data_IF_654639405249
#
_entry.id   IF_654639405249
#
_cell.length_a   1.000
_cell.length_b   1.000
_cell.length_c   1.000
_cell.angle_alpha   90.00
_cell.angle_beta   90.00
_cell.angle_gamma   90.00
#
_symmetry.space_group_name_H-M   'P 1'
#
loop_
_entity.id
_entity.type
_entity.pdbx_description
1 polymer ?
#
# COMPACT_ATOMS: atom_id res chain seq x y z
N UNK A 1 9.86 10.21 4.60
CA UNK A 1 9.53 9.30 6.08
C UNK A 1 8.40 9.73 6.17
N UNK A 2 8.44 10.51 6.77
CA UNK A 2 6.79 11.29 7.47
C UNK A 2 5.55 11.69 6.23
N UNK A 3 6.12 11.62 5.30
CA UNK A 3 4.99 12.03 4.20
C UNK A 3 4.12 10.09 4.11
N UNK A 4 4.54 9.72 3.87
CA UNK A 4 4.70 8.07 3.82
C UNK A 4 3.66 7.87 4.95
N UNK A 5 3.91 7.61 6.04
CA UNK A 5 3.18 7.13 7.31
C UNK A 5 1.74 8.09 7.35
N UNK A 6 1.68 9.70 6.82
CA UNK A 6 0.85 10.11 6.68
C UNK A 6 -0.36 9.43 5.70
N UNK A 7 0.11 9.57 4.79
CA UNK A 7 -0.73 9.28 3.31
C UNK A 7 -1.54 8.05 3.83
N UNK A 8 -0.46 6.72 4.01
CA UNK A 8 -1.67 5.65 4.32
C UNK A 8 -2.49 5.32 5.77
N UNK A 9 -2.17 6.89 6.57
CA UNK A 9 -3.19 6.88 7.59
C UNK A 9 -4.17 7.43 7.50
N UNK A 10 -4.12 8.67 6.22
CA UNK A 10 -5.05 9.25 5.80
C UNK A 10 -6.12 8.11 5.06
N UNK A 11 -5.72 7.21 4.23
CA UNK A 11 -6.04 5.64 3.53
C UNK A 11 -6.88 5.19 4.12
N UNK A 12 -6.22 4.34 5.37
CA UNK A 12 -6.81 3.96 6.60
C UNK A 12 -8.02 4.32 7.26
N UNK A 13 -8.47 5.59 7.47
CA UNK A 13 -9.53 6.24 7.74
C UNK A 13 -9.42 5.65 9.23
N UNK A 14 -7.89 5.65 10.20
CA UNK A 14 -7.84 5.57 11.17
C UNK A 14 -7.72 6.60 12.42
N UNK A 15 -8.04 6.83 13.33
CA UNK A 15 -8.56 7.70 14.23
C UNK A 15 -7.00 7.18 14.95
N UNK A 16 -6.43 8.17 15.40
CA UNK A 16 -5.10 8.17 15.75
C UNK A 16 -4.92 7.80 17.29
N UNK A 17 -5.91 8.75 17.93
CA UNK A 17 -6.53 8.58 19.19
C UNK A 17 -6.94 7.33 20.06
N UNK A 18 -6.86 6.38 19.29
CA UNK A 18 -7.19 5.06 20.30
C UNK A 18 -6.08 4.24 20.23
N UNK A 19 -5.22 4.48 19.46
CA UNK A 19 -3.50 3.67 19.96
C UNK A 19 -3.36 3.66 21.60
N UNK A 20 -3.27 2.27 22.08
CA UNK A 20 -2.65 1.63 23.57
C UNK A 20 -0.95 1.63 23.68
N UNK A 21 -0.62 0.94 22.61
CA UNK A 21 1.04 0.89 22.53
C UNK A 21 1.42 0.62 21.41
N UNK A 22 2.69 0.83 21.50
CA UNK A 22 3.49 0.51 20.02
C UNK A 22 4.98 -0.34 20.33
N UNK A 23 5.22 -1.11 19.49
CA UNK A 23 6.05 -2.22 19.50
C UNK A 23 7.13 -2.23 18.25
N UNK A 24 8.36 -2.53 18.85
CA UNK A 24 9.26 -2.69 17.48
C UNK A 24 9.90 -3.99 16.99
N UNK A 25 9.96 -4.81 16.13
CA UNK A 25 10.32 -5.91 15.75
C UNK A 25 10.93 -6.35 14.53
N UNK A 26 12.04 -6.77 14.47
CA UNK A 26 13.02 -6.92 13.21
C UNK A 26 12.37 -8.69 12.70
N UNK A 27 12.17 -8.50 11.46
CA UNK A 27 11.45 -9.71 10.39
C UNK A 27 12.51 -9.93 9.42
N UNK A 28 12.82 -11.39 9.37
CA UNK A 28 13.85 -11.65 8.45
C UNK A 28 13.49 -11.39 6.60
N UNK A 29 12.00 -10.83 6.75
CA UNK A 29 11.64 -10.24 5.23
C UNK A 29 11.52 -8.92 5.36
N UNK A 30 10.48 -8.63 5.83
CA UNK A 30 9.97 -6.98 6.35
C UNK A 30 11.03 -5.83 6.62
N UNK A 31 12.32 -6.77 7.49
CA UNK A 31 12.99 -5.87 8.42
C UNK A 31 12.78 -5.44 9.58
N UNK A 32 12.98 -4.09 10.02
CA UNK A 32 12.21 -3.48 11.26
C UNK A 32 10.59 -3.36 11.00
N UNK A 33 9.79 -3.83 11.60
CA UNK A 33 8.34 -3.40 11.68
C UNK A 33 8.00 -2.44 13.09
N UNK A 34 7.13 -2.01 12.96
CA UNK A 34 6.04 -1.33 13.94
C UNK A 34 5.12 -1.82 14.10
N UNK A 35 4.90 -2.28 14.82
CA UNK A 35 3.16 -2.87 15.59
C UNK A 35 2.88 -1.69 16.72
N UNK A 36 0.91 -1.27 15.93
CA UNK A 36 0.15 -0.48 16.96
C UNK A 36 -0.64 -1.27 17.07
N UNK A 37 -0.64 -1.46 18.26
CA UNK A 37 -1.86 -2.20 18.86
C UNK A 37 -3.27 -1.27 19.57
N UNK A 38 -4.21 -2.02 19.60
CA UNK A 38 -5.38 -1.25 20.16
C UNK A 38 -6.12 -2.04 20.86
N UNK A 39 -6.94 -1.45 21.79
CA UNK A 39 -8.17 -2.20 22.64
C UNK A 39 -8.92 -3.32 21.69
N UNK A 40 -9.02 -2.96 20.76
CA UNK A 40 -9.60 -3.60 19.47
C UNK A 40 -8.92 -4.24 18.66
N UNK A 41 -9.07 -5.86 19.00
CA UNK A 41 -8.12 -6.64 17.98
C UNK A 41 -8.16 -5.85 16.99
N UNK A 42 -9.21 -5.80 15.64
CA UNK A 42 -9.41 -5.62 14.56
C UNK A 42 -8.93 -4.31 13.88
N UNK A 43 -8.24 -3.03 14.94
CA UNK A 43 -7.17 -1.99 14.61
C UNK A 43 -5.49 -2.45 14.72
N UNK A 44 -5.80 -3.56 15.30
CA UNK A 44 -4.02 -3.38 15.30
C UNK A 44 -3.73 -4.16 14.07
N UNK A 45 -2.50 -3.42 13.87
CA UNK A 45 -1.84 -3.61 12.30
C UNK A 45 -0.01 -3.44 12.58
N UNK A 46 0.65 -4.06 11.81
CA UNK A 46 2.01 -4.25 11.35
C UNK A 46 2.30 -2.94 10.07
N UNK A 47 3.32 -2.24 10.62
CA UNK A 47 4.22 -1.58 9.75
C UNK A 47 5.28 -1.67 9.33
N UNK A 48 5.89 -1.83 8.00
CA UNK A 48 7.19 -2.17 7.50
C UNK A 48 7.44 -0.91 6.31
N UNK A 49 8.86 -0.37 6.10
CA UNK A 49 8.96 0.21 4.98
C UNK A 49 9.91 -0.59 4.30
N UNK A 50 9.59 -0.16 3.00
CA UNK A 50 10.79 -1.85 2.18
C UNK A 50 11.42 -0.66 0.86
N UNK A 51 12.40 -1.42 0.27
CA UNK A 51 12.80 -0.70 -1.06
C UNK A 51 12.87 -2.13 -2.00
N UNK A 52 12.91 -1.89 -2.95
CA UNK A 52 12.91 -2.88 -4.00
C UNK A 52 13.99 -2.27 -5.36
N UNK A 53 14.68 -3.36 -6.28
CA UNK A 53 15.39 -2.88 -6.67
C UNK A 53 14.99 -2.55 -8.04
N UNK A 54 13.86 -2.38 -8.31
CA UNK A 54 13.03 -1.63 -9.83
C UNK A 54 12.45 -0.22 -9.21
N UNK A 55 12.53 0.09 -8.06
CA UNK A 55 11.85 1.37 -7.49
C UNK A 55 13.10 2.53 -6.98
N UNK A 56 13.02 3.62 -6.98
CA UNK A 56 14.18 4.67 -6.90
C UNK A 56 13.12 5.20 -5.47
N UNK A 57 12.62 4.80 -4.85
CA UNK A 57 11.94 5.06 -3.23
C UNK A 57 11.61 3.86 -2.88
N UNK A 58 11.84 4.22 -1.51
CA UNK A 58 11.52 2.97 -0.40
C UNK A 58 9.75 3.26 -0.66
N UNK A 59 9.03 2.15 0.05
CA UNK A 59 7.72 2.52 0.08
C UNK A 59 7.16 1.64 1.34
N UNK A 60 5.99 1.67 1.74
CA UNK A 60 5.13 1.19 2.84
C UNK A 60 4.72 0.09 2.86
N UNK A 61 4.31 -1.26 3.72
CA UNK A 61 3.70 -2.21 3.62
C UNK A 61 3.20 -2.23 5.42
N UNK A 62 1.20 -2.51 5.04
CA UNK A 62 0.55 -2.27 5.97
C UNK A 62 0.18 -3.95 5.83
N UNK A 63 -0.45 -4.63 7.49
CA UNK A 63 -0.60 -5.34 7.14
C UNK A 63 -1.13 -5.85 8.91
N UNK A 64 -3.22 -6.17 8.51
CA UNK A 64 -3.40 -6.84 10.08
C UNK A 64 -3.01 -7.54 10.50
N UNK A 65 -2.90 -7.55 11.57
CA UNK A 65 -2.35 -8.63 12.18
C UNK A 65 -2.30 -8.70 13.98
N UNK A 66 -1.92 -10.09 14.76
CA UNK A 66 -2.14 -10.16 16.08
C UNK A 66 0.02 -9.72 16.77
N UNK A 67 0.09 -9.58 17.82
CA UNK A 67 1.36 -9.55 18.33
C UNK A 67 2.41 -10.77 17.70
N UNK A 68 1.76 -11.55 17.42
CA UNK A 68 2.84 -12.78 16.66
C UNK A 68 3.62 -12.14 15.72
N UNK A 69 3.26 -11.34 14.92
CA UNK A 69 3.90 -10.85 13.47
C UNK A 69 3.60 -11.38 11.93
N UNK A 70 3.75 -11.12 11.17
CA UNK A 70 3.05 -11.74 9.74
C UNK A 70 3.29 -13.24 9.74
N UNK A 71 2.56 -13.85 9.13
CA UNK A 71 2.28 -15.49 8.55
C UNK A 71 2.96 -15.46 7.27
N UNK A 72 3.67 -16.49 7.37
CA UNK A 72 4.10 -16.77 5.98
C UNK A 72 3.38 -16.49 4.72
N UNK A 73 2.25 -17.01 5.25
CA UNK A 73 1.43 -16.15 3.60
C UNK A 73 1.28 -14.65 3.08
N UNK A 74 1.53 -14.25 4.05
CA UNK A 74 1.37 -12.19 4.01
C UNK A 74 2.74 -12.06 3.40
N UNK A 75 3.79 -12.43 4.05
CA UNK A 75 5.16 -12.74 3.36
C UNK A 75 5.38 -12.72 2.04
N UNK A 76 4.82 -14.03 1.63
CA UNK A 76 4.55 -14.74 0.42
C UNK A 76 3.62 -13.60 -0.93
N UNK A 77 2.28 -13.14 -0.09
CA UNK A 77 1.44 -12.09 -1.11
C UNK A 77 2.28 -11.03 -1.29
N UNK A 78 3.37 -10.55 -0.24
CA UNK A 78 4.16 -9.51 -0.46
C UNK A 78 5.04 -9.40 -1.38
N UNK A 79 5.47 -10.76 -1.38
CA UNK A 79 6.46 -10.77 -2.45
C UNK A 79 5.96 -11.08 -4.14
N UNK A 80 5.11 -11.49 -3.92
CA UNK A 80 4.59 -11.50 -5.32
C UNK A 80 4.25 -10.43 -5.73
N UNK A 81 3.39 -9.60 -5.10
CA UNK A 81 3.09 -8.52 -5.38
C UNK A 81 4.07 -7.32 -6.23
N UNK A 82 5.51 -7.67 -5.21
CA UNK A 82 6.46 -6.99 -5.82
C UNK A 82 7.23 -7.41 -7.20
N UNK A 83 7.29 -8.47 -6.73
CA UNK A 83 7.67 -9.32 -8.51
C UNK A 83 6.60 -9.23 -9.75
N UNK A 84 5.59 -8.97 -9.34
CA UNK A 84 4.04 -8.37 -10.54
C UNK A 84 3.82 -7.22 -10.75
N UNK A 85 5.10 -5.73 -10.21
CA UNK A 85 4.52 -4.57 -9.84
C UNK A 85 3.61 -4.03 -11.63
N UNK A 86 4.67 -4.54 -12.26
CA UNK A 86 3.75 -4.14 -13.69
C UNK A 86 2.52 -4.32 -14.14
N UNK A 87 2.63 -5.58 -13.74
CA UNK A 87 0.72 -6.20 -14.11
C UNK A 87 -0.08 -6.05 -13.01
N UNK A 88 0.02 -5.27 -11.37
CA UNK A 88 -0.87 -4.82 -10.69
C UNK A 88 -1.09 -3.40 -11.51
N UNK A 89 -0.28 -2.64 -11.64
CA UNK A 89 -0.32 -1.19 -12.35
C UNK A 89 -1.26 -1.58 -13.11
N UNK A 90 -0.96 -2.35 -14.26
CA UNK A 90 -1.54 -2.63 -15.54
C UNK A 90 -3.16 -3.07 -15.17
N UNK A 91 -3.98 -3.64 -14.35
CA UNK A 91 -5.10 -3.65 -13.96
C UNK A 91 -5.70 -2.43 -13.47
N UNK A 92 -4.58 -1.44 -12.60
CA UNK A 92 -5.38 0.19 -12.11
C UNK A 92 -5.61 0.84 -12.96
N UNK A 93 -4.59 0.58 -14.38
CA UNK A 93 -4.84 1.60 -15.62
C UNK A 93 -5.78 2.40 -15.75
N UNK A 94 -6.60 1.50 -16.69
CA UNK A 94 -8.32 2.05 -16.81
C UNK A 94 -8.81 2.49 -16.39
N UNK A 95 -8.48 2.26 -14.92
CA UNK A 95 -9.40 3.12 -13.88
C UNK A 95 -8.35 4.44 -13.35
N UNK A 96 -7.26 4.43 -13.29
CA UNK A 96 -6.11 5.68 -13.29
C UNK A 96 -6.32 7.06 -13.80
N UNK A 97 -6.10 6.26 -15.32
CA UNK A 97 -5.70 7.11 -16.56
C UNK A 97 -7.28 8.18 -16.96
N UNK A 98 -8.40 7.71 -16.66
CA UNK A 98 -9.10 9.39 -16.80
C UNK A 98 -8.73 10.55 -16.22
N UNK A 99 -8.62 9.73 -14.67
CA UNK A 99 -8.71 10.72 -13.98
C UNK A 99 -7.18 11.53 -14.11
N UNK A 100 -6.21 10.93 -14.11
CA UNK A 100 -4.78 11.33 -14.62
C UNK A 100 -4.99 12.05 -15.85
N UNK A 101 -5.71 11.92 -16.81
CA UNK A 101 -5.51 12.63 -17.79
C UNK A 101 -6.02 14.25 -17.71
N UNK A 102 -7.14 14.22 -16.75
CA UNK A 102 -7.97 15.06 -16.69
C UNK A 102 -7.16 16.31 -15.48
N UNK A 103 -6.51 15.39 -14.53
CA UNK A 103 -5.56 16.71 -13.31
C UNK A 103 -4.50 17.00 -14.19
N UNK A 104 -3.59 16.18 -14.66
CA UNK A 104 -1.83 16.13 -15.30
C UNK A 104 -2.29 16.99 -16.58
N UNK A 105 -3.52 16.64 -17.65
CA UNK A 105 -3.59 17.78 -18.59
C UNK A 105 -2.62 16.84 -19.82
N UNK A 106 -2.56 15.83 -19.50
CA UNK A 106 -1.56 15.10 -20.37
C UNK A 106 -1.74 13.60 -20.65
N UNK A 107 -1.39 12.76 -21.61
CA UNK A 107 -2.04 11.39 -21.78
C UNK A 107 -1.25 10.77 -20.38
N UNK A 108 -1.45 9.48 -20.29
CA UNK A 108 -1.15 8.46 -18.70
C UNK A 108 0.38 7.94 -20.19
N UNK A 109 1.26 8.41 -19.30
CA UNK A 109 2.60 6.96 -19.97
C UNK A 109 2.51 5.77 -20.02
N UNK A 110 2.56 5.39 -21.38
CA UNK A 110 3.16 3.70 -21.07
C UNK A 110 3.83 2.99 -20.15
N UNK A 111 4.94 3.50 -19.65
CA UNK A 111 5.67 2.90 -18.68
C UNK A 111 5.20 3.72 -17.44
N UNK A 112 4.63 3.27 -16.42
CA UNK A 112 3.94 4.07 -15.37
C UNK A 112 5.25 4.82 -14.61
N UNK A 113 6.22 4.29 -14.19
CA UNK A 113 7.46 4.67 -13.60
C UNK A 113 7.70 6.50 -13.49
N UNK A 114 7.44 6.77 -14.72
CA UNK A 114 7.68 7.94 -15.50
C UNK A 114 6.82 8.82 -15.13
N UNK A 115 5.78 8.71 -14.44
CA UNK A 115 4.46 9.65 -13.40
C UNK A 115 4.18 9.09 -12.22
N UNK A 116 4.67 7.73 -11.77
CA UNK A 116 3.96 7.16 -10.65
C UNK A 116 5.03 6.51 -9.62
N UNK A 117 5.07 6.89 -9.00
CA UNK A 117 5.87 6.06 -7.61
C UNK A 117 4.82 5.21 -6.50
N UNK A 118 5.30 4.35 -6.60
CA UNK A 118 4.86 3.05 -5.36
C UNK A 118 4.75 3.80 -4.03
N UNK A 119 3.90 4.49 -3.16
CA UNK A 119 3.87 4.58 -1.86
C UNK A 119 3.60 3.58 -0.86
N UNK A 120 2.89 2.34 -1.67
CA UNK A 120 2.86 0.88 -0.38
C UNK A 120 1.39 0.30 -0.91
N UNK A 121 1.36 -0.70 -0.08
CA UNK A 121 0.09 -1.35 -0.08
C UNK A 121 -0.29 -2.60 1.00
N UNK A 122 -1.15 -2.53 1.21
CA UNK A 122 -1.93 -3.50 2.29
C UNK A 122 -1.65 -4.67 2.20
N UNK A 123 -1.10 -5.90 3.39
CA UNK A 123 -1.34 -7.06 3.02
C UNK A 123 -2.79 -7.44 3.49
N UNK A 124 -3.67 -8.62 2.66
CA UNK A 124 -4.85 -8.73 3.61
C UNK A 124 -4.77 -9.52 4.38
N UNK A 125 -5.33 -10.24 5.78
CA UNK A 125 -5.36 -10.96 6.55
C UNK A 125 -5.13 -12.56 5.90
N UNK A 126 -4.10 -12.96 6.44
CA UNK A 126 -3.32 -14.36 5.88
C UNK A 126 -2.90 -14.65 3.96
N UNK A 127 -2.82 -12.95 3.40
CA UNK A 127 -2.25 -13.21 2.16
C UNK A 127 -3.23 -13.67 1.58
N UNK A 128 -5.04 -13.77 1.53
CA UNK A 128 -5.66 -13.89 0.57
C UNK A 128 -5.47 -13.12 -0.11
N UNK A 129 -5.21 -13.40 -1.74
CA UNK A 129 -5.47 -11.98 -2.71
C UNK A 129 -6.91 -12.28 -3.03
N UNK A 130 -8.14 -12.86 -2.45
CA UNK A 130 -9.44 -12.48 -2.89
C UNK A 130 -10.24 -12.00 -1.66
N UNK A 131 -9.63 -11.41 -0.41
CA UNK A 131 -10.06 -10.70 0.30
C UNK A 131 -9.30 -9.45 -0.21
N UNK A 132 -10.39 -7.93 0.25
CA UNK A 132 -10.18 -7.13 -0.11
C UNK A 132 -8.78 -5.88 0.29
N UNK A 133 -7.80 -5.38 -0.42
CA UNK A 133 -6.51 -5.12 -0.22
C UNK A 133 -6.80 -4.03 -0.71
N UNK A 134 -5.83 -2.58 -0.74
CA UNK A 134 -5.20 -2.10 -1.16
C UNK A 134 -3.91 -1.52 -1.63
N UNK A 135 -3.77 -0.46 -3.31
CA UNK A 135 -2.37 0.00 -3.55
C UNK A 135 -2.31 1.09 -3.81
N UNK A 136 -1.27 2.13 -2.76
CA UNK A 136 -1.30 3.66 -3.48
C UNK A 136 0.01 3.72 -3.95
N UNK A 137 -0.23 4.71 -5.15
CA UNK A 137 1.02 5.25 -5.90
C UNK A 137 0.73 7.03 -5.82
N UNK A 138 2.10 7.36 -5.55
CA UNK A 138 1.87 9.08 -5.74
C UNK A 138 1.85 9.62 -7.35
N UNK A 139 1.37 10.34 -7.86
CA UNK A 139 1.53 10.44 -9.19
C UNK A 139 2.27 11.57 -9.43
N UNK A 140 3.32 12.09 -9.76
CA UNK A 140 3.94 13.33 -9.60
C UNK A 140 3.68 14.69 -10.56
N UNK A 141 3.20 14.29 -11.76
CA UNK A 141 2.07 15.27 -12.63
C UNK A 141 1.34 15.96 -11.82
N UNK A 142 0.58 15.12 -10.82
CA UNK A 142 -0.72 15.49 -10.29
C UNK A 142 -0.12 16.39 -9.11
N UNK A 143 0.35 15.85 -8.29
CA UNK A 143 0.79 15.86 -6.86
C UNK A 143 -0.12 15.04 -6.08
N UNK A 144 -0.99 14.06 -6.62
CA UNK A 144 -1.65 13.27 -5.84
C UNK A 144 -1.53 12.45 -5.52
N UNK A 145 -1.87 11.12 -4.72
CA UNK A 145 -1.99 9.95 -4.07
C UNK A 145 -3.33 9.13 -5.38
N UNK A 146 -2.76 8.16 -5.94
CA UNK A 146 -3.97 6.98 -6.58
C UNK A 146 -4.19 6.11 -5.71
N UNK A 147 -5.49 5.47 -5.53
CA UNK A 147 -5.40 4.38 -5.09
C UNK A 147 -5.88 3.92 -5.25
N UNK A 148 -6.02 2.22 -5.37
CA UNK A 148 -6.83 1.12 -6.00
C UNK A 148 -6.77 0.17 -5.15
N UNK A 149 -8.33 0.28 -4.66
CA UNK A 149 -9.25 -1.10 -4.08
C UNK A 149 -9.42 -2.76 -4.72
N UNK A 150 -8.73 -3.32 -4.39
CA UNK A 150 -8.49 -4.82 -5.11
C UNK A 150 -9.93 -5.76 -3.86
N UNK A 151 -10.43 -6.39 -4.63
CA UNK A 151 -10.84 -7.41 -4.37
C UNK A 151 -11.19 -8.45 -5.57
N UNK A 152 -10.81 -9.90 -4.94
CA UNK A 152 -11.00 -11.12 -5.72
C UNK A 152 -10.24 -11.10 -6.99
N UNK A 153 -9.06 -10.23 -7.07
CA UNK A 153 -8.20 -10.19 -7.98
C UNK A 153 -8.58 -9.26 -8.89
N UNK A 154 -9.64 -8.23 -8.80
CA UNK A 154 -9.92 -7.40 -9.44
C UNK A 154 -9.77 -5.64 -8.56
N UNK A 155 -9.89 -4.58 -9.51
CA UNK A 155 -9.67 -3.48 -8.78
C UNK A 155 -11.14 -3.16 -8.67
N UNK A 156 -11.94 -2.73 -7.95
CA UNK A 156 -13.30 -2.73 -7.12
C UNK A 156 -13.88 -0.73 -7.38
N UNK A 157 -12.53 -0.30 -6.88
CA UNK A 157 -12.81 1.42 -7.05
C UNK A 157 -11.50 1.79 -6.67
N UNK A 158 -11.55 3.20 -7.21
CA UNK A 158 -10.17 4.23 -6.79
C UNK A 158 -10.47 5.26 -5.81
N UNK A 159 -9.49 5.66 -5.49
CA UNK A 159 -9.71 6.87 -4.48
C UNK A 159 -8.56 8.03 -5.44
N UNK A 160 -8.76 9.28 -4.84
CA UNK A 160 -7.64 10.03 -5.54
C UNK A 160 -7.71 11.30 -4.09
N UNK A 161 -6.53 11.30 -3.51
CA UNK A 161 -6.02 11.86 -2.11
C UNK A 161 -4.89 12.74 -2.62
N UNK A 162 -5.04 14.25 -1.95
CA UNK A 162 -3.95 15.01 -2.20
C UNK A 162 -4.81 16.56 -1.37
#
# INVERSE_FOLDING_TARGET
MKKFLISLFSFLNRDITGRTWERTQDHPYFGKMIYFGDKDPSKCYWEAVLSHDLLEDSFGVTMAGTPDGPTPSEVAFCSNILSDLDAIFEKCRGAFEPIFVQWAKKPMPFNWHESFKLDGFQVPKDGNLNAPWEICYFAEPTGHYFIAQFENGKVINVAVDG
#
